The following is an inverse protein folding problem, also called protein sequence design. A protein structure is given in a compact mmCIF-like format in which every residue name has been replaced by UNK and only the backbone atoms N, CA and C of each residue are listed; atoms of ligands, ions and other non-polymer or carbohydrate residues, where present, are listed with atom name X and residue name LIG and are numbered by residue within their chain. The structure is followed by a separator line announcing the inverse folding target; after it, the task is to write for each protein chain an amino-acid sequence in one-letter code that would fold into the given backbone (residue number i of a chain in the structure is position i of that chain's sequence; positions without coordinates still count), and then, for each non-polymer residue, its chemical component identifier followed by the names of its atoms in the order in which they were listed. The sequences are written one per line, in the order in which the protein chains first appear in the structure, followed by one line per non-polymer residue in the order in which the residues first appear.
data_IF_858562559046
#
_entry.id   IF_858562559046
#
_cell.length_a   1.000
_cell.length_b   1.000
_cell.length_c   1.000
_cell.angle_alpha   90.00
_cell.angle_beta   90.00
_cell.angle_gamma   90.00
#
_symmetry.space_group_name_H-M   'P 1'
#
loop_
_entity.id
_entity.type
_entity.pdbx_description
1 polymer ?
#
# COMPACT_ATOMS: atom_id res chain seq x y z
N UNK A 1 -5.62 12.94 14.89
CA UNK A 1 -4.85 11.36 15.35
C UNK A 1 -3.72 11.59 16.42
N UNK A 2 -2.88 11.05 17.16
CA UNK A 2 -1.71 11.28 17.73
C UNK A 2 -0.47 10.87 16.75
N UNK A 3 0.45 11.96 16.85
CA UNK A 3 1.45 11.81 16.07
C UNK A 3 2.07 10.68 16.27
N UNK A 4 2.54 9.83 14.77
CA UNK A 4 3.90 9.03 14.87
C UNK A 4 4.81 9.41 13.67
N UNK A 5 5.94 8.63 14.45
CA UNK A 5 6.78 8.23 13.36
C UNK A 5 6.84 6.74 12.65
N UNK A 6 7.78 6.46 11.13
CA UNK A 6 7.40 5.56 10.26
C UNK A 6 8.87 5.02 10.53
N UNK A 7 9.47 3.77 10.63
CA UNK A 7 10.49 2.67 9.85
C UNK A 7 10.37 1.62 8.97
N UNK A 8 10.52 1.94 8.05
CA UNK A 8 10.40 1.19 6.97
C UNK A 8 11.53 0.42 6.37
N UNK A 9 11.77 -0.93 6.78
CA UNK A 9 13.10 -2.02 6.74
C UNK A 9 13.06 -2.37 5.28
N UNK A 10 14.40 -1.69 4.45
CA UNK A 10 14.03 -2.08 3.09
C UNK A 10 15.39 -2.64 2.69
N UNK A 11 15.96 -3.18 3.89
CA UNK A 11 17.17 -4.02 3.51
C UNK A 11 17.12 -5.64 3.64
N UNK A 12 18.44 -6.44 3.46
CA UNK A 12 17.94 -7.88 2.82
C UNK A 12 18.34 -7.96 1.55
N UNK A 13 19.40 -9.32 1.77
CA UNK A 13 19.87 -9.96 0.47
C UNK A 13 19.63 -10.20 -0.44
N UNK A 14 17.98 -10.52 -0.95
CA UNK A 14 17.36 -10.79 -1.74
C UNK A 14 17.62 -12.54 -1.90
N UNK A 15 18.23 -13.29 -1.07
CA UNK A 15 19.04 -14.44 -1.53
C UNK A 15 18.03 -15.29 -2.35
N UNK A 16 16.82 -15.23 -2.11
CA UNK A 16 15.95 -16.18 -2.80
C UNK A 16 15.59 -15.33 -3.78
N UNK A 17 15.88 -14.44 -4.46
CA UNK A 17 15.71 -13.92 -5.79
C UNK A 17 16.46 -13.71 -6.53
N UNK A 18 17.62 -14.19 -6.55
CA UNK A 18 18.81 -14.17 -7.46
C UNK A 18 19.46 -12.79 -7.26
N UNK A 19 19.74 -12.18 -5.76
CA UNK A 19 20.19 -10.55 -5.70
C UNK A 19 19.47 -9.79 -5.89
N UNK A 20 18.40 -9.46 -6.54
CA UNK A 20 17.44 -8.29 -6.80
C UNK A 20 16.88 -7.55 -5.87
N UNK A 21 16.78 -6.35 -5.93
CA UNK A 21 16.61 -5.31 -5.19
C UNK A 21 15.42 -5.00 -5.30
N UNK A 22 14.94 -6.39 -3.74
CA UNK A 22 12.79 -6.55 -3.21
C UNK A 22 12.85 -5.38 -3.76
N UNK A 23 12.86 -4.57 -2.85
CA UNK A 23 11.84 -2.91 -2.72
C UNK A 23 11.79 -2.50 -3.60
N UNK A 24 12.61 -2.73 -5.13
CA UNK A 24 12.40 -1.83 -6.10
C UNK A 24 11.46 -3.09 -7.12
N UNK A 25 11.14 -4.05 -6.53
CA UNK A 25 10.17 -5.14 -7.61
C UNK A 25 8.85 -4.48 -7.82
N UNK A 26 8.07 -4.94 -9.14
CA UNK A 26 7.10 -4.18 -9.18
C UNK A 26 5.51 -4.73 -9.45
N UNK A 27 4.95 -4.76 -8.38
CA UNK A 27 3.84 -5.27 -8.26
C UNK A 27 2.27 -4.11 -8.49
N UNK A 28 1.49 -4.71 -9.71
CA UNK A 28 0.83 -4.10 -10.04
C UNK A 28 1.26 -2.61 -10.17
N UNK A 29 2.58 -2.14 -10.87
CA UNK A 29 2.95 -0.95 -12.01
C UNK A 29 3.78 -0.32 -10.56
N UNK A 30 3.24 -0.39 -9.48
CA UNK A 30 3.97 0.53 -8.00
C UNK A 30 5.24 -0.29 -7.71
N UNK A 31 6.97 0.17 -7.07
CA UNK A 31 7.56 -0.82 -6.30
C UNK A 31 6.71 -1.34 -4.93
N UNK A 32 7.11 -2.17 -4.42
CA UNK A 32 6.89 -3.02 -3.29
C UNK A 32 7.14 -1.70 -1.85
N UNK A 33 8.22 -0.97 -1.67
CA UNK A 33 8.62 0.37 -1.34
C UNK A 33 7.83 1.54 -1.33
N UNK A 34 7.26 2.12 -2.44
CA UNK A 34 6.58 3.12 -2.79
C UNK A 34 4.90 2.50 -2.15
N UNK A 35 4.53 1.37 -2.01
CA UNK A 35 3.16 0.56 -1.55
C UNK A 35 3.09 0.45 0.00
N UNK A 36 4.18 0.39 0.54
CA UNK A 36 4.45 0.17 1.87
C UNK A 36 4.13 2.17 2.45
N UNK A 37 4.86 2.88 1.46
CA UNK A 37 5.31 4.07 2.08
C UNK A 37 3.55 4.87 2.20
N UNK A 38 2.90 4.50 1.13
CA UNK A 38 1.95 5.10 0.83
C UNK A 38 0.82 4.18 1.63
N UNK A 39 0.93 3.59 2.23
CA UNK A 39 0.00 3.14 3.39
C UNK A 39 0.25 3.71 5.16
N UNK A 40 1.21 4.73 5.04
CA UNK A 40 1.75 5.67 5.93
C UNK A 40 1.80 6.90 5.92
N UNK A 41 0.87 7.32 4.74
CA UNK A 41 1.09 8.90 4.41
C UNK A 41 1.14 10.07 5.26
N UNK A 42 0.79 9.87 6.71
CA UNK A 42 0.80 10.85 8.17
C UNK A 42 1.92 10.57 8.93
N UNK A 43 2.42 9.63 8.33
CA UNK A 43 3.95 9.72 9.37
C UNK A 43 4.54 11.15 9.56
N UNK A 44 4.95 11.52 10.86
CA UNK A 44 5.33 12.82 10.37
C UNK A 44 7.07 12.64 10.44
N UNK A 45 7.36 11.44 10.54
CA UNK A 45 8.93 11.32 9.92
C UNK A 45 8.91 9.57 9.89
N UNK A 46 9.21 9.78 8.19
CA UNK A 46 9.57 8.76 7.63
C UNK A 46 10.83 8.35 7.47
N UNK A 47 11.28 7.01 8.06
CA UNK A 47 13.20 6.92 7.68
C UNK A 47 12.68 4.99 7.02
N UNK A 48 13.75 4.88 6.33
CA UNK A 48 13.86 4.02 5.33
C UNK A 48 15.30 3.11 5.67
N UNK A 49 15.03 2.23 6.33
CA UNK A 49 16.48 1.50 6.43
C UNK A 49 16.85 0.53 5.81
N UNK A 50 17.99 0.81 4.70
CA UNK A 50 18.62 0.13 3.61
C UNK A 50 19.65 1.15 2.38
N UNK A 51 19.92 0.59 1.75
CA UNK A 51 20.70 1.34 0.55
C UNK A 51 19.66 2.39 -0.08
N UNK A 52 20.35 3.48 -0.49
CA UNK A 52 19.30 4.68 -0.97
C UNK A 52 18.98 4.07 -2.56
N UNK A 53 17.22 4.85 -2.55
CA UNK A 53 17.23 4.40 -4.19
C UNK A 53 15.71 5.28 -4.07
N UNK A 54 15.42 5.90 -5.52
CA UNK A 54 14.03 6.81 -5.47
C UNK A 54 12.66 5.98 -5.09
N UNK A 55 12.11 7.01 -4.44
CA UNK A 55 11.04 6.64 -3.66
C UNK A 55 9.91 7.67 -4.23
N UNK A 56 8.50 7.25 -4.11
CA UNK A 56 7.22 8.29 -4.50
C UNK A 56 7.46 9.55 -3.16
N UNK A 57 7.77 9.39 -2.32
CA UNK A 57 7.86 10.77 -1.22
C UNK A 57 9.35 11.16 -1.01
N UNK A 58 9.40 12.08 -0.03
CA UNK A 58 10.41 11.92 0.30
C UNK A 58 10.80 11.36 1.91
N UNK A 59 12.08 10.90 2.17
CA UNK A 59 11.96 9.88 3.25
C UNK A 59 13.22 10.37 4.00
N UNK A 60 13.85 9.81 5.19
CA UNK A 60 15.04 9.52 5.71
C UNK A 60 15.58 8.76 5.56
N UNK A 61 17.11 8.17 5.46
CA UNK A 61 17.76 7.08 4.85
C UNK A 61 18.51 6.81 6.20
N UNK A 62 18.44 5.54 6.77
CA UNK A 62 19.38 4.82 7.51
C UNK A 62 20.03 3.89 7.21
N UNK A 63 20.99 3.08 7.99
CA UNK A 63 21.79 2.11 7.40
C UNK A 63 22.33 1.54 9.05
N UNK A 64 21.78 0.16 9.50
CA UNK A 64 23.19 -0.72 10.20
C UNK A 64 24.54 -0.47 9.93
N UNK A 65 25.04 -0.50 11.00
CA UNK A 65 26.31 -0.70 10.81
C UNK A 65 27.41 -2.02 11.93
N UNK A 66 27.79 -2.85 11.07
CA UNK A 66 27.88 -3.54 9.69
C UNK A 66 26.85 -3.76 8.74
N UNK A 67 26.84 -2.87 7.30
CA UNK A 67 25.63 -3.33 6.86
C UNK A 67 25.19 -4.96 6.57
N UNK A 68 23.78 -5.25 6.40
CA UNK A 68 23.72 -7.00 6.63
C UNK A 68 23.65 -6.77 8.05
N UNK A 69 23.44 -6.06 9.14
CA UNK A 69 23.43 -6.53 10.35
C UNK A 69 21.73 -7.43 11.04
N UNK A 70 21.32 -7.55 10.25
CA UNK A 70 20.13 -8.27 10.41
C UNK A 70 18.67 -7.23 10.54
N UNK A 71 17.89 -7.55 11.19
CA UNK A 71 16.66 -6.93 11.04
C UNK A 71 16.64 -5.95 12.59
N UNK A 72 16.81 -6.64 13.42
CA UNK A 72 17.19 -5.73 14.64
C UNK A 72 18.28 -4.66 14.83
N UNK A 73 19.22 -4.94 14.03
CA UNK A 73 20.71 -3.65 13.66
C UNK A 73 19.78 -3.01 13.06
N UNK A 74 18.78 -3.19 11.95
CA UNK A 74 18.39 -2.45 11.33
C UNK A 74 17.79 -1.37 11.58
N UNK A 75 16.60 -2.33 12.13
CA UNK A 75 15.30 -1.51 13.60
C UNK A 75 15.93 -0.39 14.67
N UNK A 76 17.12 -0.78 15.19
CA UNK A 76 17.84 0.34 15.86
C UNK A 76 18.64 1.44 14.71
N UNK A 77 18.81 1.07 14.15
CA UNK A 77 19.43 2.45 13.02
C UNK A 77 18.27 3.41 12.64
N UNK A 78 17.26 2.14 12.12
CA UNK A 78 15.88 3.39 12.13
C UNK A 78 15.44 4.43 13.22
N UNK A 79 15.79 3.49 14.64
CA UNK A 79 14.73 4.17 15.63
C UNK A 79 15.62 5.76 16.15
N UNK A 80 16.97 5.77 15.59
CA UNK A 80 17.53 6.74 15.82
C UNK A 80 17.28 8.30 15.42
N UNK A 81 16.24 8.18 14.61
CA UNK A 81 16.04 8.78 13.75
C UNK A 81 14.48 9.10 13.84
N UNK A 82 14.05 8.83 14.83
CA UNK A 82 13.05 8.99 15.51
C UNK A 82 12.59 9.23 16.85
N UNK A 83 11.34 10.22 17.11
CA UNK A 83 11.21 11.36 18.35
C UNK A 83 9.51 10.93 18.82
N UNK A 84 8.75 10.58 17.92
CA UNK A 84 7.44 10.08 18.26
C UNK A 84 7.22 9.36 19.40
N UNK A 85 6.06 9.14 20.19
CA UNK A 85 5.47 8.30 21.24
C UNK A 85 5.29 6.77 21.01
N UNK A 86 4.75 6.82 19.56
CA UNK A 86 4.71 6.31 18.62
C UNK A 86 5.27 5.63 17.27
N UNK A 87 5.90 4.36 16.92
CA UNK A 87 7.37 3.93 16.09
C UNK A 87 6.13 2.96 15.09
N UNK A 88 5.67 2.99 14.30
CA UNK A 88 5.31 1.97 13.12
C UNK A 88 6.98 1.55 12.77
N UNK A 89 6.41 -0.10 12.59
CA UNK A 89 7.58 -0.70 11.99
C UNK A 89 7.05 -1.25 11.04
N UNK A 90 7.36 -1.42 9.50
CA UNK A 90 7.09 -2.07 8.54
C UNK A 90 8.23 -2.84 7.46
N UNK A 91 7.97 -3.19 7.07
CA UNK A 91 8.92 -4.62 6.13
C UNK A 91 8.48 -3.81 4.91
N UNK A 92 9.46 -3.62 3.50
CA UNK A 92 9.33 -2.87 2.54
C UNK A 92 8.93 -4.18 1.39
N UNK A 93 8.27 -5.14 1.76
CA UNK A 93 7.95 -6.00 0.85
C UNK A 93 6.32 -6.64 0.97
N UNK A 94 5.93 -5.69 1.41
CA UNK A 94 4.08 -5.61 1.99
C UNK A 94 3.20 -5.41 1.12
N UNK A 95 3.00 -6.25 -0.68
CA UNK A 95 2.01 -5.64 -1.40
C UNK A 95 0.46 -5.23 -1.47
N UNK A 96 0.07 -5.65 -0.15
CA UNK A 96 -1.11 -5.22 0.22
C UNK A 96 -1.62 -4.75 1.72
N UNK A 97 -0.20 -3.94 1.59
CA UNK A 97 -0.20 -3.47 3.44
C UNK A 97 -1.20 -1.97 2.83
N UNK A 98 -2.80 -2.01 3.50
CA UNK A 98 -3.44 -0.94 3.51
C UNK A 98 -3.46 0.18 4.64
N UNK A 99 -4.31 1.39 5.06
CA UNK A 99 -4.37 2.36 5.78
C UNK A 99 -5.13 1.48 7.24
N UNK A 100 -6.06 0.79 6.87
CA UNK A 100 -6.91 0.39 7.55
C UNK A 100 -6.13 -0.27 8.73
N UNK A 101 -4.94 -1.43 8.22
CA UNK A 101 -4.32 -1.90 8.93
C UNK A 101 -3.38 -1.17 10.13
N UNK A 102 -2.66 0.22 9.29
CA UNK A 102 -1.79 0.94 10.02
C UNK A 102 -2.54 1.27 11.08
N UNK A 103 -4.00 1.67 10.83
CA UNK A 103 -5.02 2.47 11.85
C UNK A 103 -5.16 1.71 13.13
N UNK A 104 -5.65 0.06 12.53
CA UNK A 104 -6.03 -0.90 13.54
C UNK A 104 -4.84 -1.11 14.84
N UNK A 105 -3.64 -1.15 14.00
CA UNK A 105 -2.46 -1.33 15.07
C UNK A 105 -2.02 -0.13 15.78
N UNK A 106 -2.26 1.17 15.63
CA UNK A 106 -1.97 2.64 16.03
C UNK A 106 -3.15 2.30 17.35
N UNK A 107 -4.58 2.58 16.75
CA UNK A 107 -5.42 2.36 18.42
C UNK A 107 -5.28 0.75 19.11
N UNK A 108 -5.06 -0.16 18.37
CA UNK A 108 -4.58 -1.32 19.76
C UNK A 108 -3.17 -0.62 20.34
N UNK A 109 -2.84 0.01 19.68
CA UNK A 109 -1.26 0.35 20.89
C UNK A 109 -1.35 1.17 21.95
N UNK A 110 -2.95 1.84 22.31
CA UNK A 110 -3.51 3.14 22.52
C UNK A 110 -4.25 2.13 23.97
N UNK A 111 -3.58 0.73 24.25
CA UNK A 111 -4.56 0.20 25.32
C UNK A 111 -3.91 -0.04 26.05
N UNK A 112 -4.44 0.20 27.33
CA UNK A 112 -3.94 0.68 28.98
C UNK A 112 -2.62 -0.34 29.16
N UNK A 113 -1.48 -0.10 29.14
CA UNK A 113 -0.22 -1.05 30.17
C UNK A 113 0.66 -1.44 28.60
N UNK A 114 0.05 -1.60 27.19
CA UNK A 114 0.49 -1.71 25.86
C UNK A 114 1.58 -1.32 25.44
N UNK A 115 3.04 -1.51 25.37
CA UNK A 115 4.45 -1.09 24.85
C UNK A 115 4.46 -1.16 23.46
N UNK A 116 3.28 -1.83 22.43
CA UNK A 116 3.09 -1.75 21.20
C UNK A 116 2.22 -2.57 20.87
N UNK A 117 1.80 -3.27 19.24
CA UNK A 117 0.78 -3.81 18.45
C UNK A 117 1.37 -4.36 17.55
N UNK A 118 1.38 -5.91 17.27
CA UNK A 118 2.31 -6.60 15.79
C UNK A 118 0.51 -7.01 15.05
N UNK A 119 0.89 -7.30 14.06
CA UNK A 119 0.33 -8.03 13.39
C UNK A 119 0.25 -9.52 13.40
N UNK A 120 -0.98 -11.03 14.00
CA UNK A 120 -0.65 -11.92 13.24
C UNK A 120 -1.37 -12.32 11.91
N UNK A 121 -0.24 -13.19 12.00
CA UNK A 121 -0.44 -14.10 10.41
C UNK A 121 -2.09 -14.94 10.67
N UNK A 122 -2.35 -15.48 9.55
CA UNK A 122 -3.35 -16.67 10.03
C UNK A 122 -3.07 -17.69 10.43
N UNK A 123 -1.93 -18.68 10.63
CA UNK A 123 -1.87 -19.08 12.12
C UNK A 123 -1.17 -18.63 13.05
N UNK A 124 -1.23 -17.52 13.25
CA UNK A 124 -1.15 -17.37 14.89
C UNK A 124 0.24 -16.36 15.10
N UNK A 125 1.27 -16.34 13.94
CA UNK A 125 2.96 -16.10 13.90
C UNK A 125 2.51 -14.43 14.28
N UNK A 126 3.59 -14.18 15.31
CA UNK A 126 3.14 -12.69 15.48
C UNK A 126 4.77 -12.22 14.10
N UNK A 127 4.00 -10.90 13.81
CA UNK A 127 4.53 -9.98 12.06
C UNK A 127 5.43 -8.54 13.06
N UNK A 128 6.93 -9.24 13.71
CA UNK A 128 7.59 -8.14 14.27
C UNK A 128 7.49 -6.51 13.06
N UNK A 129 7.69 -6.69 11.80
CA UNK A 129 7.91 -5.79 11.02
C UNK A 129 6.50 -5.53 10.74
N UNK A 130 5.51 -5.59 11.20
CA UNK A 130 3.93 -5.07 10.96
C UNK A 130 3.77 -4.85 12.04
N UNK A 131 4.15 -3.43 12.87
CA UNK A 131 4.07 -3.39 14.53
C UNK A 131 4.18 -1.71 14.28
N UNK A 132 3.32 -1.46 15.63
CA UNK A 132 3.47 -0.33 16.24
C UNK A 132 4.07 -0.51 17.33
N UNK A 133 5.01 0.23 18.02
CA UNK A 133 5.58 0.03 19.44
C UNK A 133 5.82 1.83 19.72
N UNK A 134 5.91 1.34 21.12
CA UNK A 134 5.86 2.78 21.72
C UNK A 134 7.68 2.99 22.10
N UNK A 135 7.86 4.21 21.59
CA UNK A 135 8.99 4.92 21.14
C UNK A 135 10.34 4.56 22.49
N UNK A 136 9.62 4.80 24.28
CA UNK A 136 10.49 4.58 25.04
C UNK A 136 10.81 3.23 25.24
N UNK A 137 10.16 2.23 25.75
CA UNK A 137 10.19 0.97 25.46
C UNK A 137 10.86 -0.23 24.80
N UNK A 138 10.72 0.60 23.45
CA UNK A 138 11.33 0.10 22.15
C UNK A 138 12.97 0.48 22.29
N UNK A 139 13.18 1.76 22.60
CA UNK A 139 14.59 2.47 22.81
C UNK A 139 15.48 1.44 23.83
N UNK A 140 14.79 1.68 24.97
CA UNK A 140 15.14 0.84 25.88
C UNK A 140 15.61 -0.62 25.72
N UNK A 141 15.12 -1.51 25.47
CA UNK A 141 15.02 -2.50 25.24
C UNK A 141 15.87 -3.06 23.85
N UNK A 142 16.15 -1.92 22.86
CA UNK A 142 17.28 -2.43 22.30
C UNK A 142 18.55 -2.19 22.90
N UNK A 143 18.50 -0.99 23.88
CA UNK A 143 19.84 -0.53 24.44
C UNK A 143 20.40 -1.83 25.38
N UNK A 144 19.28 -2.54 26.29
CA UNK A 144 19.50 -3.72 27.09
C UNK A 144 20.24 -4.85 26.18
N UNK A 145 19.16 -4.98 24.89
CA UNK A 145 19.99 -6.00 24.32
C UNK A 145 21.56 -5.81 23.48
N UNK A 146 21.65 -4.67 23.37
CA UNK A 146 22.60 -4.37 22.78
C UNK A 146 23.85 -4.43 23.95
N UNK A 147 23.55 -4.05 25.09
CA UNK A 147 24.85 -4.62 26.19
C UNK A 147 24.93 -5.38 26.61
N UNK A 148 23.81 -6.53 26.61
CA UNK A 148 23.53 -8.20 26.76
C UNK A 148 24.39 -8.97 25.76
N UNK A 149 24.62 -8.33 24.76
CA UNK A 149 24.81 -9.31 23.56
C UNK A 149 25.98 -8.79 23.11
N UNK A 150 26.88 -7.76 23.41
CA UNK A 150 27.73 -6.75 22.95
C UNK A 150 27.20 -6.16 21.60
N UNK A 151 26.20 -6.52 21.13
CA UNK A 151 25.89 -5.58 19.87
C UNK A 151 24.36 -6.27 19.52
N UNK A 152 23.94 -5.69 17.85
CA UNK A 152 22.51 -5.88 17.68
C UNK A 152 22.56 -6.64 16.08
N UNK A 153 23.87 -7.36 15.88
CA UNK A 153 24.29 -7.49 14.77
C UNK A 153 23.64 -9.22 14.82
N UNK A 154 23.19 -9.58 13.84
CA UNK A 154 22.52 -11.21 13.71
C UNK A 154 21.62 -11.37 14.19
N UNK A 155 20.83 -10.50 15.34
CA UNK A 155 20.08 -10.92 16.35
C UNK A 155 18.72 -11.06 16.05
N UNK A 156 18.13 -12.42 15.97
CA UNK A 156 16.36 -11.99 15.56
C UNK A 156 15.28 -11.03 16.71
N UNK A 157 14.35 -10.58 16.12
CA UNK A 157 13.48 -9.60 16.74
C UNK A 157 12.81 -10.48 17.83
N UNK A 158 12.93 -11.51 17.59
CA UNK A 158 12.10 -12.23 18.57
C UNK A 158 12.35 -11.54 20.20
N UNK A 159 13.63 -11.82 20.14
CA UNK A 159 14.11 -11.04 21.72
C UNK A 159 13.82 -9.93 21.51
N UNK A 160 13.82 -8.97 21.21
CA UNK A 160 12.99 -7.78 20.99
C UNK A 160 11.64 -7.46 21.56
N UNK A 161 10.75 -8.27 20.97
CA UNK A 161 9.52 -8.66 21.00
C UNK A 161 8.58 -9.74 22.73
N UNK A 162 10.05 -10.46 22.96
CA UNK A 162 9.67 -10.94 24.27
C UNK A 162 10.16 -10.18 25.40
N UNK A 163 10.19 -8.75 25.49
CA UNK A 163 10.91 -8.10 26.27
C UNK A 163 9.68 -6.86 26.56
N UNK A 164 8.44 -6.79 25.60
CA UNK A 164 7.56 -5.95 25.33
C UNK A 164 6.30 -6.47 25.39
N UNK A 165 5.33 -6.03 26.23
CA UNK A 165 4.23 -5.97 26.62
C UNK A 165 3.18 -6.01 25.07
N UNK A 166 2.81 -6.59 24.33
CA UNK A 166 2.49 -6.47 22.77
C UNK A 166 0.89 -7.12 22.67
N UNK A 167 -0.12 -5.84 22.03
CA UNK A 167 -1.30 -6.46 21.93
C UNK A 167 -0.99 -6.70 20.35
N UNK A 168 -2.14 -8.58 20.10
CA UNK A 168 -1.58 -8.89 18.76
C UNK A 168 -3.22 -8.48 18.27
N UNK A 169 -2.79 -8.06 16.95
CA UNK A 169 -4.07 -7.71 15.95
C UNK A 169 -4.22 -8.64 14.93
N UNK A 170 -5.27 -9.16 14.50
CA UNK A 170 -5.47 -9.67 13.46
C UNK A 170 -5.54 -9.26 12.24
N UNK A 171 -4.30 -9.36 11.57
CA UNK A 171 -4.18 -8.80 10.37
C UNK A 171 -5.80 -9.50 9.25
N UNK A 172 -6.04 -8.82 8.01
CA UNK A 172 -7.14 -9.85 6.84
C UNK A 172 -5.82 -10.29 6.44
N UNK A 173 -5.94 -11.30 6.10
CA UNK A 173 -5.24 -12.41 5.32
C UNK A 173 -4.34 -11.63 4.34
N UNK A 174 -4.10 -10.62 4.04
CA UNK A 174 -2.96 -10.09 2.92
C UNK A 174 -2.16 -9.06 3.62
N UNK A 175 -2.97 -8.59 4.81
CA UNK A 175 -2.03 -7.52 5.54
C UNK A 175 -0.50 -7.29 5.94
N UNK A 176 -0.18 -8.77 6.20
CA UNK A 176 1.03 -9.17 6.81
C UNK A 176 1.92 -10.12 5.48
N UNK A 177 0.80 -10.07 4.22
CA UNK A 177 1.62 -10.77 2.95
C UNK A 177 2.96 -10.42 2.67
N UNK A 178 4.22 -11.21 2.77
CA UNK A 178 5.85 -10.41 2.16
C UNK A 178 6.07 -11.35 1.31
N UNK A 179 6.81 -10.60 0.31
CA UNK A 179 7.18 -11.27 -1.23
C UNK A 179 8.69 -12.27 -1.41
N UNK A 180 8.82 -12.85 -0.05
CA UNK A 180 10.01 -13.50 -0.18
C UNK A 180 10.85 -14.09 -0.87
N UNK A 181 9.81 -14.71 -2.58
CA UNK A 181 10.30 -15.26 -3.52
C UNK A 181 9.86 -14.34 -5.00
N UNK A 182 10.23 -15.32 -5.58
CA UNK A 182 9.53 -14.35 -7.10
C UNK A 182 8.07 -15.36 -7.26
N UNK A 183 7.62 -16.48 -6.70
CA UNK A 183 5.99 -16.95 -6.77
C UNK A 183 5.51 -16.36 -6.20
N UNK A 184 5.79 -15.67 -5.12
CA UNK A 184 5.04 -14.85 -4.00
C UNK A 184 5.17 -13.29 -4.70
N UNK A 185 5.64 -12.79 -5.28
CA UNK A 185 5.66 -11.82 -6.64
C UNK A 185 4.69 -12.01 -7.46
N UNK A 186 4.64 -13.18 -8.14
CA UNK A 186 3.95 -13.56 -9.56
C UNK A 186 2.28 -13.99 -8.44
N UNK A 187 2.41 -14.66 -7.48
CA UNK A 187 1.11 -14.73 -6.71
C UNK A 187 0.81 -13.32 -6.16
N UNK A 188 1.24 -12.44 -5.98
CA UNK A 188 0.74 -10.89 -5.65
C UNK A 188 0.62 -10.08 -6.93
N UNK A 189 1.26 -10.28 -8.10
CA UNK A 189 0.38 -9.13 -9.23
C UNK A 189 -0.78 -10.54 -9.73
N UNK A 190 -1.39 -11.49 -9.48
CA UNK A 190 -2.28 -12.08 -9.73
C UNK A 190 -3.50 -11.73 -8.80
N UNK A 191 -2.98 -11.71 -7.46
CA UNK A 191 -3.93 -11.02 -6.56
C UNK A 191 -4.36 -10.07 -6.45
N UNK A 192 -3.65 -9.02 -7.22
CA UNK A 192 -3.67 -7.67 -7.60
C UNK A 192 -4.88 -7.49 -8.95
N UNK A 193 -4.58 -7.99 -9.65
CA UNK A 193 -5.45 -8.54 -10.93
C UNK A 193 -6.97 -9.10 -10.69
N UNK A 194 -6.85 -9.64 -9.84
CA UNK A 194 -8.30 -10.38 -9.25
C UNK A 194 -9.10 -9.39 -8.63
N UNK A 195 -8.54 -8.41 -7.54
CA UNK A 195 -9.23 -8.34 -6.77
C UNK A 195 -10.02 -6.12 -6.78
N UNK A 196 -10.04 -6.01 -7.98
CA UNK A 196 -10.57 -5.06 -8.72
C UNK A 196 -10.41 -3.84 -8.34
N UNK A 197 -9.54 -3.28 -7.00
CA UNK A 197 -8.10 -2.36 -7.23
C UNK A 197 -7.27 -1.90 -8.15
N UNK A 198 -7.19 -3.28 -9.55
CA UNK A 198 -6.11 -3.05 -10.60
C UNK A 198 -6.96 -1.82 -11.23
N UNK A 199 -8.23 -1.98 -11.55
CA UNK A 199 -8.50 -0.77 -12.50
C UNK A 199 -8.37 0.80 -11.89
N UNK A 200 -8.87 0.75 -10.67
CA UNK A 200 -8.43 2.26 -9.91
C UNK A 200 -7.14 2.34 -9.79
N UNK A 201 -6.27 1.22 -9.81
CA UNK A 201 -4.40 1.71 -9.46
C UNK A 201 -4.29 1.81 -10.90
N UNK A 202 -4.69 1.46 -11.68
CA UNK A 202 -4.32 1.66 -13.19
C UNK A 202 -5.03 3.01 -13.71
N UNK A 203 -5.89 3.37 -13.81
CA UNK A 203 -6.56 4.21 -13.98
C UNK A 203 -5.96 6.05 -13.17
N UNK A 204 -5.95 5.37 -11.93
CA UNK A 204 -4.96 6.58 -11.28
C UNK A 204 -3.43 6.59 -11.75
N UNK A 205 -2.74 5.36 -12.11
CA UNK A 205 -1.47 5.61 -13.14
C UNK A 205 -1.55 6.47 -14.30
N UNK A 206 -2.98 5.88 -15.28
CA UNK A 206 -2.80 6.42 -15.99
C UNK A 206 -3.00 8.02 -16.02
N UNK A 207 -4.04 8.46 -15.34
CA UNK A 207 -4.25 9.63 -14.76
C UNK A 207 -3.01 10.81 -14.32
N UNK A 208 -2.24 10.13 -13.68
CA UNK A 208 -0.38 10.49 -13.55
C UNK A 208 0.32 10.68 -14.58
N UNK A 209 0.16 9.65 -15.72
CA UNK A 209 1.09 9.49 -17.02
C UNK A 209 0.59 10.71 -17.92
N UNK A 210 -0.94 11.16 -17.99
CA UNK A 210 -1.39 11.82 -19.15
C UNK A 210 -1.88 13.56 -18.86
N UNK A 211 -1.13 13.60 -17.27
CA UNK A 211 -2.26 14.50 -16.53
C UNK A 211 -3.12 14.81 -16.56
N UNK A 212 -3.75 13.86 -16.41
CA UNK A 212 -5.34 14.29 -16.15
C UNK A 212 -5.78 14.16 -14.69
N UNK A 213 -6.07 15.81 -14.42
CA UNK A 213 -7.27 16.08 -13.00
C UNK A 213 -8.13 15.92 -13.14
N UNK A 214 -9.38 15.01 -13.35
CA UNK A 214 -10.29 14.48 -13.48
C UNK A 214 -11.17 13.13 -12.43
N UNK A 215 -12.04 14.10 -11.78
CA UNK A 215 -12.67 13.06 -10.83
C UNK A 215 -13.95 12.01 -11.46
N UNK A 216 -13.76 11.44 -12.02
CA UNK A 216 -15.54 10.70 -12.74
C UNK A 216 -16.06 9.33 -12.09
N UNK A 217 -16.71 9.42 -11.83
CA UNK A 217 -17.50 8.16 -10.80
C UNK A 217 -17.52 6.99 -12.25
N UNK A 218 -16.41 6.04 -12.02
CA UNK A 218 -15.87 5.30 -12.57
C UNK A 218 -16.94 3.76 -12.75
N UNK A 219 -17.73 3.82 -12.03
CA UNK A 219 -19.07 2.54 -11.88
C UNK A 219 -20.01 3.20 -13.11
N UNK A 220 -20.33 3.99 -13.23
CA UNK A 220 -20.94 5.03 -13.96
C UNK A 220 -20.48 4.88 -15.39
N UNK A 221 -19.44 4.79 -16.13
CA UNK A 221 -18.77 4.84 -17.23
C UNK A 221 -18.57 3.34 -17.40
N UNK A 222 -18.83 2.30 -16.46
CA UNK A 222 -18.04 0.70 -16.93
C UNK A 222 -19.65 0.23 -17.27
N UNK A 223 -20.85 0.73 -15.94
CA UNK A 223 -22.03 0.36 -16.43
C UNK A 223 -22.56 0.88 -18.09
N UNK A 224 -22.53 2.29 -18.36
CA UNK A 224 -22.49 2.41 -19.33
C UNK A 224 -22.10 1.70 -20.86
N UNK A 225 -20.35 1.39 -20.41
CA UNK A 225 -19.91 0.22 -21.11
C UNK A 225 -20.24 -1.03 -21.57
N UNK A 226 -21.36 -1.88 -20.25
CA UNK A 226 -21.90 -2.59 -19.74
C UNK A 226 -23.12 -2.77 -20.88
N UNK A 227 -24.12 -1.60 -20.72
CA UNK A 227 -25.44 -1.34 -21.55
C UNK A 227 -25.08 -1.15 -22.94
N UNK A 228 -24.20 -0.41 -23.57
CA UNK A 228 -23.70 -0.36 -24.70
C UNK A 228 -23.29 -1.85 -25.29
N UNK A 229 -22.66 -2.49 -24.50
CA UNK A 229 -22.01 -3.96 -25.05
C UNK A 229 -23.52 -4.72 -25.59
N UNK A 230 -24.26 -5.26 -24.11
CA UNK A 230 -25.25 -5.69 -24.61
C UNK A 230 -26.53 -5.42 -25.03
N UNK A 231 -26.90 -3.89 -25.22
CA UNK A 231 -27.64 -3.35 -26.07
C UNK A 231 -27.64 -3.46 -27.90
N UNK A 232 -26.35 -2.91 -27.94
CA UNK A 232 -26.26 -2.36 -29.30
C UNK A 232 -25.28 -3.22 -29.89
N UNK A 233 -23.97 -3.58 -29.33
CA UNK A 233 -22.95 -4.46 -29.96
C UNK A 233 -21.64 -4.46 -28.95
N UNK A 234 -20.97 -5.88 -28.62
CA UNK A 234 -19.63 -5.62 -27.83
C UNK A 234 -18.80 -4.67 -28.21
N UNK A 235 -18.59 -4.15 -29.20
CA UNK A 235 -17.39 -3.12 -29.72
C UNK A 235 -18.05 -1.44 -29.50
N UNK A 236 -19.43 -1.58 -29.48
CA UNK A 236 -19.76 -0.23 -28.74
C UNK A 236 -19.48 0.07 -27.43
N UNK A 237 -19.18 -0.65 -26.68
CA UNK A 237 -18.74 -0.68 -25.48
C UNK A 237 -17.07 0.49 -25.20
N UNK A 238 -16.08 0.35 -25.50
CA UNK A 238 -14.82 1.21 -26.00
C UNK A 238 -15.16 2.87 -26.64
N UNK A 239 -16.37 2.08 -27.55
CA UNK A 239 -16.21 3.60 -28.50
C UNK A 239 -17.67 4.62 -27.81
N UNK A 240 -18.28 3.97 -27.24
CA UNK A 240 -19.34 4.90 -26.42
C UNK A 240 -18.59 5.59 -25.32
N UNK A 241 -18.15 5.13 -24.58
CA UNK A 241 -16.98 5.62 -23.43
C UNK A 241 -16.07 6.59 -24.06
N UNK A 242 -15.26 6.40 -25.07
CA UNK A 242 -14.64 7.68 -25.86
C UNK A 242 -15.04 8.51 -26.17
N UNK A 243 -16.45 8.54 -27.02
CA UNK A 243 -17.28 9.72 -27.28
C UNK A 243 -17.87 10.56 -26.07
N UNK A 244 -18.36 9.99 -24.98
CA UNK A 244 -18.45 10.79 -23.80
C UNK A 244 -17.01 11.09 -23.58
N UNK A 245 -16.44 10.76 -23.13
CA UNK A 245 -15.23 11.29 -22.76
C UNK A 245 -14.55 12.78 -23.59
N UNK A 246 -14.98 12.76 -25.12
CA UNK A 246 -14.92 13.44 -25.81
C UNK A 246 -15.80 14.40 -25.78
N UNK A 247 -17.19 13.97 -25.62
CA UNK A 247 -18.05 15.35 -25.57
C UNK A 247 -18.34 16.14 -24.26
N UNK A 248 -17.32 15.60 -22.62
CA UNK A 248 -17.55 16.57 -22.02
C UNK A 248 -16.27 17.31 -21.67
N UNK A 249 -15.58 16.50 -22.85
CA UNK A 249 -13.90 17.83 -23.34
C UNK A 249 -14.44 18.91 -24.23
N UNK A 250 -15.37 18.59 -24.85
CA UNK A 250 -15.99 19.81 -25.94
C UNK A 250 -16.65 20.81 -25.14
N UNK A 251 -17.31 20.15 -24.43
CA UNK A 251 -17.76 20.94 -23.63
C UNK A 251 -17.43 22.38 -22.74
N UNK A 252 -16.37 22.83 -23.28
CA UNK A 252 -15.80 23.98 -22.19
C UNK A 252 -16.44 24.89 -21.72
N UNK A 253 -15.72 25.33 -20.73
CA UNK A 253 -16.42 26.51 -19.30
C UNK A 253 -16.58 26.48 -18.09
N UNK A 254 -17.79 26.58 -17.33
CA UNK A 254 -17.85 26.15 -16.02
C UNK A 254 -18.94 24.78 -15.93
N UNK A 255 -19.21 24.21 -17.13
CA UNK A 255 -20.16 22.72 -17.61
C UNK A 255 -19.13 21.81 -18.38
N UNK A 256 -17.89 22.27 -18.10
CA UNK A 256 -16.51 20.81 -18.21
C UNK A 256 -16.53 20.19 -16.87
N UNK A 257 -16.20 19.24 -16.66
CA UNK A 257 -15.35 18.07 -15.56
C UNK A 257 -16.71 16.78 -15.59
N UNK A 258 -16.71 16.42 -14.13
CA UNK A 258 -17.26 15.45 -14.15
C UNK A 258 -18.75 15.02 -14.10
N UNK A 259 -19.19 16.48 -13.74
CA UNK A 259 -20.83 16.85 -14.68
C UNK A 259 -21.35 16.70 -15.93
N UNK A 260 -20.35 17.00 -16.59
CA UNK A 260 -20.27 16.57 -18.19
C UNK A 260 -20.08 14.83 -18.48
N UNK A 261 -19.61 14.55 -17.58
CA UNK A 261 -19.38 13.19 -18.43
C UNK A 261 -20.33 12.63 -17.18
N UNK A 262 -20.58 12.77 -16.60
CA UNK A 262 -22.36 11.96 -15.82
C UNK A 262 -23.36 12.39 -16.88
N UNK A 263 -23.46 13.53 -17.34
CA UNK A 263 -24.95 14.20 -18.11
C UNK A 263 -24.78 13.41 -19.66
N UNK A 264 -23.36 13.60 -20.25
CA UNK A 264 -23.12 12.76 -21.53
C UNK A 264 -23.10 11.20 -21.59
N UNK A 265 -22.82 10.29 -20.01
CA UNK A 265 -23.22 9.26 -20.31
C UNK A 265 -24.65 8.86 -19.62
N UNK A 266 -24.97 9.92 -19.14
CA UNK A 266 -26.96 9.49 -18.98
C UNK A 266 -27.53 9.22 -20.21
N UNK A 267 -26.94 10.41 -21.44
CA UNK A 267 -28.03 10.54 -22.77
C UNK A 267 -26.86 9.22 -23.53
N UNK A 268 -26.27 8.84 -23.56
CA UNK A 268 -25.54 7.72 -23.99
C UNK A 268 -26.22 6.47 -23.67
N UNK A 269 -26.22 6.10 -21.95
CA UNK A 269 -27.24 4.90 -21.82
C UNK A 269 -28.92 5.03 -21.80
N UNK A 270 -29.25 5.63 -22.16
CA UNK A 270 -30.61 6.10 -22.69
C UNK A 270 -30.85 6.08 -24.01
N UNK A 271 -29.61 5.98 -24.81
CA UNK A 271 -30.05 5.69 -26.22
C UNK A 271 -29.46 4.17 -26.33
N UNK A 272 -28.39 3.88 -25.15
CA UNK A 272 -28.56 2.37 -25.63
C UNK A 272 -29.59 1.58 -25.14
N UNK A 273 -30.17 1.82 -23.90
CA UNK A 273 -31.42 0.84 -24.11
C UNK A 273 -32.62 0.98 -24.86
N UNK A 274 -33.02 2.09 -25.60
CA UNK A 274 -34.10 1.92 -26.55
C UNK A 274 -33.42 0.89 -27.41
N UNK A 275 -32.15 1.19 -28.42
CA UNK A 275 -31.49 -0.26 -28.83
C UNK A 275 -31.69 -0.86 -28.53
N UNK A 276 -31.65 -1.42 -27.26
CA UNK A 276 -31.84 -2.63 -27.05
C UNK A 276 -33.09 -3.09 -26.97
N UNK A 277 -34.04 -2.22 -26.25
CA UNK A 277 -36.12 -2.00 -26.48
C UNK A 277 -36.33 -2.80 -27.76
N UNK A 278 -35.76 -2.16 -28.77
CA UNK A 278 -35.74 -2.25 -30.63
C UNK A 278 -35.51 -3.56 -30.71
N UNK A 279 -34.06 -4.00 -30.37
CA UNK A 279 -34.08 -4.93 -30.88
C UNK A 279 -35.16 -6.59 -29.93
N UNK A 280 -35.24 -6.22 -29.21
CA UNK A 280 -36.64 -7.29 -27.91
C UNK A 280 -37.94 -7.10 -28.71
N UNK A 281 -38.41 -6.23 -29.44
CA UNK A 281 -39.66 -5.91 -29.98
C UNK A 281 -39.07 -6.63 -31.22
N UNK A 282 -40.51 -7.62 -31.21
CA UNK A 282 -40.57 -9.10 -32.38
C UNK A 282 -41.29 -8.40 -33.74
#
# INVERSE_FOLDING_TARGET
MTAYDAIVLAGGAARRLGGADKPAVRVGGRRLLDRVLAACPDARTTVVVGDRRPTARAVTWAREVPPGGGPLAALAAGVRHTSAERVLVLSADLPFLGGETVAGLLAASGRQGAEGALCTDENGRDQPLVAVYRGEPLRRELALLAVEHGGLGGLPLRLLTQELTLCRVAAGPLASFDCDTWEDIASARARIREHGTVLDEWITAVKEELGIDLDVDTGLLLDLARDAAHGVARPAAPLTTFLVGYAAAKASGDGGGPEAVAEAARKATALALRWADENETP
#
